data_IF_787921054526
#
_entry.id   IF_787921054526
#
_cell.length_a   1.000
_cell.length_b   1.000
_cell.length_c   1.000
_cell.angle_alpha   90.00
_cell.angle_beta   90.00
_cell.angle_gamma   90.00
#
_symmetry.space_group_name_H-M   'P 1'
#
loop_
_entity.id
_entity.type
_entity.pdbx_description
1 polymer ?
#
# COMPACT_ATOMS: atom_id res chain seq x y z
N UNK A 1 -1.50 20.51 -23.52
CA UNK A 1 -2.64 21.60 -22.74
C UNK A 1 -3.09 23.22 -23.37
N UNK A 2 -3.81 23.61 -23.66
CA UNK A 2 -3.71 24.99 -24.29
C UNK A 2 -4.54 25.91 -23.45
N UNK A 3 -3.88 27.31 -23.39
CA UNK A 3 -4.29 28.31 -22.55
C UNK A 3 -5.22 29.55 -23.62
N UNK A 4 -6.42 29.59 -22.86
CA UNK A 4 -7.45 30.06 -23.68
C UNK A 4 -7.79 31.32 -22.52
N UNK A 5 -7.77 32.82 -23.15
CA UNK A 5 -7.98 33.96 -22.14
C UNK A 5 -9.34 34.53 -22.04
N UNK A 6 -10.14 33.59 -20.95
CA UNK A 6 -11.72 34.16 -20.96
C UNK A 6 -12.00 35.83 -20.08
N UNK A 7 -12.93 36.15 -20.72
CA UNK A 7 -13.34 37.26 -19.54
C UNK A 7 -14.77 37.20 -19.05
N UNK A 8 -14.88 38.12 -18.14
CA UNK A 8 -15.57 37.48 -16.87
C UNK A 8 -16.87 37.93 -17.44
N UNK A 9 -18.29 36.95 -17.23
CA UNK A 9 -19.32 37.34 -17.80
C UNK A 9 -19.32 37.09 -19.09
N UNK A 10 -18.29 36.61 -19.62
CA UNK A 10 -18.55 36.45 -21.30
C UNK A 10 -19.14 34.89 -21.61
N UNK A 11 -20.24 34.67 -22.84
CA UNK A 11 -19.91 33.71 -23.02
C UNK A 11 -19.75 32.80 -24.38
N UNK A 12 -19.08 31.93 -23.90
CA UNK A 12 -18.18 31.44 -25.11
C UNK A 12 -18.88 29.47 -25.66
N UNK A 13 -19.00 29.56 -26.71
CA UNK A 13 -19.51 28.43 -27.54
C UNK A 13 -17.98 27.66 -27.65
N UNK A 14 -18.14 26.10 -26.67
CA UNK A 14 -17.46 25.27 -27.27
C UNK A 14 -18.02 24.10 -28.31
N UNK A 15 -17.24 24.00 -29.66
CA UNK A 15 -17.86 22.70 -30.18
C UNK A 15 -16.72 21.61 -30.21
N UNK A 16 -16.72 20.52 -30.05
CA UNK A 16 -16.04 19.17 -29.75
C UNK A 16 -16.54 18.34 -31.19
N UNK A 17 -15.41 18.26 -32.03
CA UNK A 17 -15.94 17.15 -32.73
C UNK A 17 -15.09 15.91 -32.52
N UNK A 18 -15.91 14.70 -31.78
CA UNK A 18 -15.15 13.82 -31.85
C UNK A 18 -15.45 13.02 -33.05
N UNK A 19 -14.88 11.71 -33.35
CA UNK A 19 -14.58 10.84 -34.65
C UNK A 19 -13.64 9.60 -34.34
N UNK A 20 -14.29 8.26 -33.78
CA UNK A 20 -13.85 6.91 -33.31
C UNK A 20 -13.63 6.25 -34.80
N UNK A 21 -13.49 7.06 -36.23
CA UNK A 21 -13.58 6.37 -37.33
C UNK A 21 -12.00 6.88 -38.23
N UNK A 22 -11.20 5.98 -38.28
CA UNK A 22 -10.18 5.54 -38.59
C UNK A 22 -9.58 4.71 -38.82
N UNK A 23 -10.22 3.54 -39.54
CA UNK A 23 -10.09 2.33 -40.28
C UNK A 23 -8.53 2.69 -41.03
N UNK A 24 -7.54 2.06 -40.27
CA UNK A 24 -6.13 2.14 -41.55
C UNK A 24 -6.86 0.72 -41.97
N UNK A 25 -6.80 0.24 -43.80
CA UNK A 25 -7.28 -0.59 -43.94
C UNK A 25 -6.55 -1.82 -43.45
N UNK A 26 -6.65 -2.83 -43.06
CA UNK A 26 -5.93 -3.94 -42.96
C UNK A 26 -5.29 -4.35 -41.65
N UNK A 27 -6.01 -2.80 -40.65
CA UNK A 27 -5.14 -3.01 -38.99
C UNK A 27 -6.61 -3.56 -38.39
N UNK A 28 -6.58 -4.62 -37.77
CA UNK A 28 -7.85 -5.48 -36.58
C UNK A 28 -7.07 -4.80 -35.21
N UNK A 29 -7.37 -3.78 -34.52
CA UNK A 29 -6.96 -3.03 -33.13
C UNK A 29 -7.96 -4.25 -32.25
N UNK A 30 -7.69 -4.75 -31.28
CA UNK A 30 -9.21 -5.04 -30.53
C UNK A 30 -8.75 -4.41 -28.97
N UNK A 31 -10.04 -3.55 -29.04
CA UNK A 31 -10.47 -2.66 -27.95
C UNK A 31 -10.41 -1.20 -28.74
N UNK A 32 -11.55 -1.05 -28.88
CA UNK A 32 -12.29 0.29 -29.88
C UNK A 32 -13.95 0.90 -28.65
N UNK A 33 -13.67 1.37 -27.26
CA UNK A 33 -13.96 2.50 -27.34
C UNK A 33 -13.39 3.31 -26.20
N UNK A 34 -12.73 4.65 -27.18
CA UNK A 34 -12.26 5.89 -26.77
C UNK A 34 -13.36 6.57 -26.19
N UNK A 35 -12.86 7.12 -24.90
CA UNK A 35 -13.46 8.35 -24.24
C UNK A 35 -12.92 9.66 -24.76
N UNK A 36 -13.75 10.42 -24.81
CA UNK A 36 -12.85 11.98 -24.83
C UNK A 36 -13.06 12.76 -22.62
N UNK A 37 -12.57 13.04 -22.29
CA UNK A 37 -12.44 14.14 -20.86
C UNK A 37 -11.96 15.16 -21.21
N UNK A 38 -12.83 16.12 -21.29
CA UNK A 38 -12.86 17.78 -21.42
C UNK A 38 -12.50 18.11 -20.45
N UNK A 39 -11.64 18.94 -19.61
CA UNK A 39 -11.42 19.74 -18.43
C UNK A 39 -10.66 20.87 -18.80
N UNK A 40 -11.09 21.80 -17.24
CA UNK A 40 -10.49 23.27 -17.33
C UNK A 40 -10.70 23.96 -16.20
N UNK A 41 -9.17 24.61 -15.79
CA UNK A 41 -9.19 25.13 -14.71
C UNK A 41 -8.89 26.34 -14.79
N UNK A 42 -8.85 27.50 -14.21
CA UNK A 42 -8.14 28.34 -13.97
C UNK A 42 -7.08 28.98 -13.83
N UNK A 43 -6.29 29.35 -14.62
CA UNK A 43 -4.15 29.12 -14.56
C UNK A 43 -4.15 30.12 -13.03
N UNK A 44 -3.28 28.98 -12.38
CA UNK A 44 -3.17 29.49 -11.38
C UNK A 44 -1.32 29.19 -11.15
N UNK A 45 -0.29 30.24 -10.45
CA UNK A 45 1.06 29.65 -9.95
C UNK A 45 0.85 28.97 -9.09
N UNK A 46 1.65 27.84 -8.77
CA UNK A 46 1.93 26.78 -7.66
C UNK A 46 1.98 27.76 -6.69
N UNK A 47 2.88 28.68 -6.41
CA UNK A 47 4.10 29.32 -6.03
C UNK A 47 2.61 30.27 -4.51
N UNK A 48 1.68 31.10 -5.52
CA UNK A 48 1.05 31.43 -4.65
C UNK A 48 -0.27 31.05 -4.11
N UNK A 49 -0.60 29.67 -4.28
CA UNK A 49 -2.17 28.69 -4.20
C UNK A 49 -0.90 27.99 -2.60
N UNK A 50 0.34 27.78 -2.39
CA UNK A 50 1.41 27.59 -1.56
C UNK A 50 1.27 28.56 -0.65
N UNK A 51 1.61 29.72 -0.77
CA UNK A 51 0.98 31.01 0.09
C UNK A 51 -0.05 30.97 0.84
N UNK A 52 -0.75 30.68 0.08
CA UNK A 52 -2.51 31.17 0.31
C UNK A 52 -2.89 29.79 0.91
N UNK A 53 -2.25 28.74 0.78
CA UNK A 53 -2.11 27.32 1.69
C UNK A 53 -1.93 27.62 3.12
N UNK A 54 -1.00 28.21 3.63
CA UNK A 54 0.10 28.01 4.35
C UNK A 54 -0.37 29.46 5.33
N UNK A 55 -1.07 30.54 4.69
CA UNK A 55 -2.25 31.70 5.63
C UNK A 55 -2.90 31.02 5.88
N UNK A 56 -3.88 30.02 5.12
CA UNK A 56 -5.07 29.92 5.90
C UNK A 56 -4.99 28.76 7.07
N UNK A 57 -3.36 28.12 7.21
CA UNK A 57 -3.08 27.16 8.27
C UNK A 57 -2.37 27.41 9.24
N UNK A 58 -2.36 29.40 8.92
CA UNK A 58 -1.46 30.12 10.42
C UNK A 58 -2.67 30.37 11.16
N UNK A 59 -3.82 31.09 10.19
CA UNK A 59 -5.37 31.40 10.83
C UNK A 59 -6.08 30.01 11.43
N UNK A 60 -5.95 29.29 11.16
CA UNK A 60 -6.64 27.90 12.01
C UNK A 60 -5.73 27.62 13.04
N UNK A 61 -6.46 26.97 14.46
CA UNK A 61 -5.92 26.02 15.40
C UNK A 61 -5.50 25.02 14.77
N UNK A 62 -6.09 23.99 13.79
CA UNK A 62 -5.98 22.58 13.32
C UNK A 62 -5.94 22.99 11.68
N UNK A 63 -4.80 22.48 11.01
CA UNK A 63 -4.99 22.53 9.35
C UNK A 63 -4.97 20.96 9.07
N UNK A 64 -5.61 20.64 7.96
CA UNK A 64 -6.28 19.31 7.69
C UNK A 64 -5.40 19.00 6.23
N UNK A 65 -4.43 18.83 6.00
CA UNK A 65 -3.40 18.89 4.54
C UNK A 65 -4.01 17.65 4.16
N UNK A 66 -5.14 17.09 3.02
CA UNK A 66 -4.94 16.57 1.95
C UNK A 66 -4.33 15.91 1.12
N UNK A 67 -2.94 15.12 1.17
CA UNK A 67 -2.01 14.77 0.19
C UNK A 67 -2.38 13.52 -0.41
N UNK A 68 -2.35 13.41 -1.86
CA UNK A 68 -1.90 11.64 -2.22
C UNK A 68 -2.10 12.07 -3.90
N UNK A 69 -2.74 10.67 -4.44
CA UNK A 69 -2.38 10.76 -5.65
C UNK A 69 -3.79 9.92 -6.38
N UNK A 70 -4.35 10.12 -7.38
CA UNK A 70 -5.94 10.02 -8.00
C UNK A 70 -5.53 9.21 -9.16
N UNK A 71 -6.36 8.64 -9.74
CA UNK A 71 -6.71 7.96 -10.97
C UNK A 71 -5.51 8.49 -12.62
N UNK A 72 -5.11 9.61 -12.20
CA UNK A 72 -4.24 10.43 -13.50
C UNK A 72 -3.04 9.96 -13.50
N UNK A 73 -2.19 9.39 -12.06
CA UNK A 73 -1.57 9.42 -11.50
C UNK A 73 -1.17 7.63 -11.16
N UNK A 74 -2.13 7.05 -10.94
CA UNK A 74 -2.24 5.38 -10.38
C UNK A 74 -3.35 4.71 -11.80
N UNK A 75 -2.90 4.45 -12.89
CA UNK A 75 -4.26 4.25 -13.56
C UNK A 75 -3.28 2.03 -14.11
N UNK A 76 -4.76 1.64 -14.54
CA UNK A 76 -3.61 0.31 -15.37
C UNK A 76 -3.15 0.84 -16.85
N UNK A 77 -2.39 -0.29 -16.92
CA UNK A 77 -1.46 -0.07 -18.14
C UNK A 77 -0.37 0.93 -18.18
N UNK A 78 -0.21 1.60 -17.10
CA UNK A 78 0.83 2.57 -16.56
C UNK A 78 1.53 2.70 -15.35
N UNK A 79 2.92 2.26 -15.43
CA UNK A 79 3.67 2.62 -13.95
C UNK A 79 3.98 4.06 -14.29
N UNK A 80 4.26 4.68 -12.34
CA UNK A 80 4.80 5.75 -12.09
C UNK A 80 5.80 6.37 -12.33
N UNK A 81 6.49 6.92 -12.87
CA UNK A 81 7.68 7.95 -13.71
C UNK A 81 8.62 7.74 -11.75
N UNK A 82 7.91 8.10 -11.16
CA UNK A 82 8.41 8.93 -9.69
C UNK A 82 7.45 8.21 -8.05
N UNK A 83 8.33 8.10 -7.25
CA UNK A 83 7.79 7.89 -5.91
C UNK A 83 6.87 9.13 -5.51
N UNK A 84 7.63 10.17 -6.29
CA UNK A 84 6.95 11.71 -6.13
C UNK A 84 5.25 11.74 -5.86
N UNK A 85 5.03 12.63 -4.80
CA UNK A 85 3.63 13.31 -5.09
C UNK A 85 3.61 14.20 -6.07
N UNK A 86 2.60 14.33 -6.62
CA UNK A 86 2.32 15.00 -8.39
C UNK A 86 2.20 16.55 -7.85
N UNK A 87 2.92 17.50 -8.63
CA UNK A 87 3.15 18.91 -8.67
C UNK A 87 4.12 19.03 -7.64
N UNK A 88 3.86 20.16 -7.38
CA UNK A 88 4.61 20.75 -5.85
C UNK A 88 3.79 20.02 -4.24
N UNK A 89 3.14 19.08 -4.23
CA UNK A 89 2.96 18.60 -3.19
C UNK A 89 3.34 18.44 -1.92
N UNK A 90 4.91 17.50 -2.38
CA UNK A 90 5.80 17.51 -1.43
C UNK A 90 5.88 18.98 -0.63
N UNK A 91 6.39 19.88 -1.46
CA UNK A 91 6.56 21.02 -0.75
C UNK A 91 5.73 22.15 -0.32
N UNK A 92 4.38 21.38 0.01
CA UNK A 92 3.40 21.70 1.15
C UNK A 92 3.61 21.17 2.81
N UNK A 93 4.71 22.02 3.17
CA UNK A 93 5.49 21.63 4.84
C UNK A 93 3.98 22.68 5.57
N UNK A 94 3.16 21.75 6.29
CA UNK A 94 2.84 22.76 7.57
C UNK A 94 4.09 23.66 8.37
N UNK A 95 3.43 24.74 8.82
CA UNK A 95 4.46 25.52 9.74
C UNK A 95 4.56 25.00 10.63
N UNK A 96 6.26 25.05 11.02
CA UNK A 96 6.83 23.89 11.96
C UNK A 96 6.70 24.05 13.21
N UNK A 97 5.29 24.48 13.59
CA UNK A 97 5.39 24.13 14.76
C UNK A 97 3.63 23.25 15.15
N UNK A 98 4.09 22.26 14.17
CA UNK A 98 3.15 21.27 14.93
C UNK A 98 3.98 19.94 15.38
N UNK A 99 3.13 19.53 16.70
CA UNK A 99 3.38 18.31 17.83
C UNK A 99 3.30 17.44 16.63
N UNK A 100 4.14 16.85 16.13
CA UNK A 100 4.48 15.25 15.57
C UNK A 100 4.48 14.82 16.85
N UNK A 101 3.55 14.48 17.38
CA UNK A 101 4.04 13.37 18.81
C UNK A 101 4.46 12.58 18.26
N UNK A 102 5.35 11.79 18.07
CA UNK A 102 5.85 10.21 17.38
C UNK A 102 5.94 9.78 19.02
N UNK A 103 5.29 9.00 19.58
CA UNK A 103 5.69 8.26 20.81
C UNK A 103 6.11 7.00 19.96
N UNK A 104 7.12 6.63 21.06
CA UNK A 104 8.12 5.75 20.92
C UNK A 104 8.20 4.84 22.19
N UNK A 105 8.27 3.53 21.61
CA UNK A 105 8.22 2.36 22.87
C UNK A 105 7.27 1.63 23.97
N UNK A 106 6.98 0.36 23.61
CA UNK A 106 6.81 -0.64 25.19
C UNK A 106 6.90 -1.69 24.55
N UNK A 107 7.72 -2.73 25.32
CA UNK A 107 8.15 -4.22 25.38
C UNK A 107 6.88 -5.03 25.40
N UNK A 108 6.80 -6.32 25.17
CA UNK A 108 6.16 -7.28 25.36
C UNK A 108 6.18 -8.59 26.39
N UNK A 109 5.00 -8.38 26.86
CA UNK A 109 4.59 -9.83 27.74
C UNK A 109 2.79 -9.24 27.54
N UNK A 110 1.74 -10.41 27.99
CA UNK A 110 0.74 -10.35 26.45
C UNK A 110 0.42 -9.36 26.47
N UNK A 111 -0.30 -9.38 25.40
CA UNK A 111 -0.39 -7.56 24.52
C UNK A 111 -1.85 -6.74 25.30
N UNK A 112 -0.88 -6.06 25.56
CA UNK A 112 -1.80 -5.07 26.91
C UNK A 112 -1.66 -3.90 26.29
N UNK A 113 -3.12 -3.19 25.53
CA UNK A 113 -3.16 -2.22 25.02
C UNK A 113 -3.05 -1.00 26.41
N UNK A 114 -2.04 -0.02 26.36
CA UNK A 114 -1.55 0.65 26.91
C UNK A 114 -2.45 2.30 26.47
N UNK A 115 -3.78 2.32 25.70
CA UNK A 115 -4.28 3.52 25.36
C UNK A 115 -5.69 3.25 26.34
N UNK A 116 -5.80 4.50 26.90
CA UNK A 116 -7.41 5.16 27.35
C UNK A 116 -8.37 5.40 26.46
N UNK A 117 -8.13 4.93 25.16
CA UNK A 117 -9.25 5.67 24.18
C UNK A 117 -10.36 4.14 23.75
N UNK A 118 -11.21 4.38 23.84
CA UNK A 118 -12.27 3.15 23.72
C UNK A 118 -12.17 2.50 21.92
N UNK A 119 -10.86 2.35 21.29
CA UNK A 119 -10.76 2.11 20.02
C UNK A 119 -10.87 0.69 20.07
N UNK A 120 -11.07 -0.32 19.41
CA UNK A 120 -10.72 -1.60 19.44
C UNK A 120 -9.27 -1.88 19.03
N UNK A 121 -8.23 -1.66 19.70
CA UNK A 121 -6.99 -1.92 18.69
C UNK A 121 -6.99 -3.44 18.02
N UNK A 122 -6.68 -3.26 16.91
CA UNK A 122 -7.03 -4.14 15.98
C UNK A 122 -5.18 -4.65 15.90
N UNK A 123 -4.35 -6.17 16.08
CA UNK A 123 -3.30 -6.35 16.88
C UNK A 123 -3.26 -7.21 15.05
N UNK A 124 -2.03 -7.01 14.18
CA UNK A 124 -1.44 -8.20 13.55
C UNK A 124 -0.56 -8.81 13.88
N UNK A 125 -0.71 -9.60 13.92
CA UNK A 125 0.32 -11.13 14.57
C UNK A 125 0.76 -11.26 12.97
N UNK A 126 2.08 -11.72 12.62
CA UNK A 126 2.87 -11.84 11.50
C UNK A 126 3.69 -12.81 11.88
N UNK A 127 3.67 -14.38 11.05
CA UNK A 127 4.28 -15.68 11.42
C UNK A 127 4.81 -15.44 10.11
N UNK A 128 6.58 -15.39 10.81
CA UNK A 128 7.16 -15.48 9.27
C UNK A 128 8.14 -16.57 9.39
N UNK A 129 8.18 -17.52 8.39
CA UNK A 129 9.33 -18.54 8.32
C UNK A 129 11.00 -17.81 7.32
N UNK A 130 11.88 -18.33 8.57
CA UNK A 130 13.36 -17.85 7.88
C UNK A 130 14.41 -18.87 8.09
N UNK A 131 14.66 -19.19 6.42
CA UNK A 131 15.85 -20.52 6.29
C UNK A 131 16.92 -19.73 5.69
N UNK A 132 18.16 -18.77 6.45
CA UNK A 132 19.28 -18.22 6.13
C UNK A 132 18.99 -16.76 6.50
N UNK A 133 19.29 -15.92 5.62
CA UNK A 133 19.06 -14.41 6.08
C UNK A 133 17.76 -13.95 6.03
N UNK A 134 16.85 -14.52 4.80
CA UNK A 134 15.73 -14.05 4.63
C UNK A 134 14.63 -14.63 5.08
N UNK A 135 13.56 -13.85 5.58
CA UNK A 135 12.42 -13.92 6.42
C UNK A 135 11.35 -13.63 5.52
N UNK A 136 9.99 -14.36 5.04
CA UNK A 136 9.07 -14.68 4.50
C UNK A 136 7.74 -14.74 5.33
N UNK A 137 7.00 -13.78 5.13
CA UNK A 137 5.78 -14.03 5.66
C UNK A 137 4.24 -15.54 5.28
N UNK A 138 4.23 -15.98 6.20
CA UNK A 138 3.65 -17.01 6.04
C UNK A 138 2.30 -17.35 6.44
N UNK A 139 1.53 -16.46 7.44
CA UNK A 139 0.22 -16.37 7.69
C UNK A 139 0.28 -15.04 8.99
N UNK A 140 -0.78 -14.73 8.99
CA UNK A 140 -1.06 -13.58 10.08
C UNK A 140 -2.32 -13.38 10.77
N UNK A 141 -2.54 -13.31 11.92
CA UNK A 141 -3.85 -13.19 12.75
C UNK A 141 -3.99 -11.64 12.78
N UNK A 142 -5.73 -11.49 12.82
CA UNK A 142 -5.90 -9.89 12.84
C UNK A 142 -6.29 -10.26 14.13
N UNK A 143 -5.69 -9.43 15.35
CA UNK A 143 -6.91 -9.53 17.22
C UNK A 143 -7.56 -8.37 17.23
N UNK A 144 -8.70 -8.51 17.32
CA UNK A 144 -9.42 -7.35 18.22
C UNK A 144 -9.44 -7.52 19.91
N UNK A 145 -9.03 -6.62 20.78
CA UNK A 145 -8.70 -6.40 22.08
C UNK A 145 -9.43 -5.46 22.56
N UNK A 146 -10.26 -5.19 23.35
CA UNK A 146 -10.58 -4.64 24.49
C UNK A 146 -9.54 -3.77 25.17
N UNK A 147 -9.48 -2.68 26.20
CA UNK A 147 -8.39 -2.09 27.03
C UNK A 147 -7.85 -3.07 28.41
N UNK A 148 -6.79 -3.65 27.84
CA UNK A 148 -5.96 -4.16 28.91
C UNK A 148 -6.87 -5.56 28.82
N UNK A 149 -7.60 -5.82 27.64
CA UNK A 149 -7.87 -7.72 27.26
C UNK A 149 -6.67 -8.29 26.69
N UNK A 150 -6.72 -9.54 27.15
CA UNK A 150 -5.71 -10.65 26.78
C UNK A 150 -6.26 -11.64 26.05
N UNK A 151 -5.87 -11.75 24.88
CA UNK A 151 -6.61 -13.59 24.29
C UNK A 151 -5.12 -14.24 23.70
N UNK A 152 -5.58 -15.92 23.85
CA UNK A 152 -4.82 -16.02 22.91
C UNK A 152 -5.21 -16.78 21.87
N UNK A 153 -4.10 -16.95 21.03
CA UNK A 153 -4.42 -17.01 19.56
C UNK A 153 -3.76 -18.08 18.89
N UNK A 154 -3.80 -18.80 17.75
CA UNK A 154 -3.05 -19.76 17.90
C UNK A 154 -2.96 -19.87 15.94
N UNK A 155 -1.95 -20.46 15.98
CA UNK A 155 -1.65 -20.86 14.16
C UNK A 155 -0.98 -21.91 14.12
N UNK A 156 -1.40 -22.34 12.85
CA UNK A 156 -1.40 -23.94 12.34
C UNK A 156 -0.51 -23.39 11.21
N UNK A 157 0.98 -23.99 11.13
CA UNK A 157 1.64 -23.97 10.08
C UNK A 157 1.59 -25.26 9.62
N UNK A 158 1.15 -25.47 7.95
CA UNK A 158 1.81 -26.75 7.26
C UNK A 158 2.80 -26.71 6.54
N UNK A 159 3.21 -27.69 5.85
CA UNK A 159 4.81 -27.62 4.83
C UNK A 159 4.96 -27.23 4.28
N UNK A 160 3.18 -26.45 3.95
CA UNK A 160 3.70 -25.49 2.52
C UNK A 160 3.95 -24.12 2.83
N UNK A 161 3.89 -23.79 4.56
CA UNK A 161 4.65 -22.55 4.80
C UNK A 161 5.92 -22.43 5.01
N UNK A 162 6.68 -24.01 4.77
CA UNK A 162 8.26 -24.27 4.39
C UNK A 162 8.52 -24.12 2.92
N UNK A 163 7.50 -24.49 2.16
CA UNK A 163 8.10 -25.23 1.07
C UNK A 163 8.33 -23.63 -0.08
N UNK A 164 9.51 -23.98 -0.51
CA UNK A 164 9.60 -23.06 -2.02
C UNK A 164 9.42 -23.63 -3.57
N UNK A 165 9.04 -23.05 -4.49
CA UNK A 165 9.34 -23.27 -5.87
C UNK A 165 10.45 -23.90 -6.36
N UNK A 166 10.38 -25.13 -6.81
CA UNK A 166 11.64 -25.83 -7.17
C UNK A 166 12.04 -25.68 -8.47
N UNK A 167 12.06 -24.68 -9.40
CA UNK A 167 11.86 -24.74 -10.91
C UNK A 167 12.66 -25.38 -11.65
N UNK A 168 13.75 -26.60 -11.31
CA UNK A 168 14.24 -27.20 -11.80
C UNK A 168 13.83 -28.83 -11.86
N UNK A 169 12.94 -28.70 -10.56
CA UNK A 169 11.68 -30.12 -11.01
C UNK A 169 10.84 -29.95 -10.87
N UNK A 170 10.27 -28.12 -11.10
CA UNK A 170 8.68 -28.16 -11.95
C UNK A 170 7.90 -28.18 -10.28
N UNK A 171 8.47 -28.51 -8.89
CA UNK A 171 7.26 -28.58 -8.15
C UNK A 171 7.46 -27.71 -6.74
N UNK A 172 6.56 -27.62 -6.14
CA UNK A 172 6.70 -27.47 -4.29
C UNK A 172 7.63 -28.18 -3.47
N UNK A 173 8.91 -27.95 -2.96
CA UNK A 173 9.51 -28.75 -1.88
C UNK A 173 9.70 -28.17 -0.87
N UNK A 174 10.26 -28.53 0.32
CA UNK A 174 10.88 -28.25 1.08
C UNK A 174 12.23 -29.17 1.61
N UNK A 175 13.00 -28.61 2.39
CA UNK A 175 14.74 -28.59 2.43
C UNK A 175 14.41 -29.39 4.40
N UNK A 176 15.42 -30.58 4.58
CA UNK A 176 15.31 -30.51 5.22
C UNK A 176 16.78 -29.91 6.47
N UNK A 177 16.30 -29.61 7.56
CA UNK A 177 16.88 -28.19 8.21
C UNK A 177 16.66 -27.65 9.20
N UNK A 178 17.54 -26.49 9.69
CA UNK A 178 16.85 -25.88 10.66
C UNK A 178 16.38 -24.33 9.99
N UNK A 179 15.03 -24.32 10.81
CA UNK A 179 14.54 -23.27 10.37
C UNK A 179 13.61 -22.38 11.49
N UNK A 180 13.46 -20.92 10.86
CA UNK A 180 12.82 -20.40 12.45
C UNK A 180 11.52 -19.48 12.21
N UNK A 181 10.76 -20.05 13.00
CA UNK A 181 9.31 -18.99 13.08
C UNK A 181 9.30 -17.94 14.11
N UNK A 182 8.99 -17.07 13.26
CA UNK A 182 9.20 -15.24 13.88
C UNK A 182 7.70 -14.99 14.30
N UNK A 183 7.44 -14.48 15.56
CA UNK A 183 6.12 -13.99 15.97
C UNK A 183 6.42 -12.31 15.43
N UNK A 184 5.79 -11.32 14.63
CA UNK A 184 6.11 -10.04 14.38
C UNK A 184 4.97 -9.52 14.71
N UNK A 185 5.23 -8.13 15.05
CA UNK A 185 3.82 -7.14 15.17
C UNK A 185 4.18 -5.89 13.46
N UNK A 186 5.61 -6.14 13.21
CA UNK A 186 5.66 -5.25 11.82
C UNK A 186 6.61 -6.07 11.46
N UNK A 187 7.02 -6.02 10.02
CA UNK A 187 8.84 -6.59 9.44
C UNK A 187 10.00 -6.20 9.95
N UNK A 188 10.03 -5.12 10.76
CA UNK A 188 10.99 -5.09 11.75
C UNK A 188 11.36 -4.95 13.07
N UNK A 189 10.11 -5.36 13.86
CA UNK A 189 9.86 -5.69 15.06
C UNK A 189 8.98 -6.76 15.52
N UNK A 190 10.25 -7.58 16.20
CA UNK A 190 9.92 -9.51 16.09
C UNK A 190 9.84 -9.27 17.80
N UNK A 191 8.69 -10.23 18.14
CA UNK A 191 8.16 -10.26 19.53
C UNK A 191 8.61 -11.45 20.06
N UNK A 192 8.69 -12.61 19.43
CA UNK A 192 9.46 -14.07 19.58
C UNK A 192 10.23 -14.43 18.44
N UNK A 193 10.49 -15.71 18.97
CA UNK A 193 11.30 -16.70 17.69
C UNK A 193 11.06 -18.05 18.72
N UNK A 194 10.55 -19.11 17.88
CA UNK A 194 10.76 -20.90 17.91
C UNK A 194 11.90 -21.09 17.13
N UNK A 195 12.57 -22.17 17.37
CA UNK A 195 13.55 -22.84 16.53
C UNK A 195 12.83 -24.11 16.35
N UNK A 196 12.62 -24.15 15.41
CA UNK A 196 12.36 -25.95 14.74
C UNK A 196 13.41 -26.42 13.97
N UNK A 197 13.67 -28.08 13.41
CA UNK A 197 14.64 -28.67 13.02
C UNK A 197 13.07 -29.40 12.15
N UNK A 198 12.84 -29.45 10.75
CA UNK A 198 12.49 -30.33 9.67
C UNK A 198 12.96 -31.66 8.77
N UNK A 199 12.72 -32.64 9.31
CA UNK A 199 13.13 -33.54 8.43
C UNK A 199 12.50 -33.97 7.03
N UNK A 200 12.81 -33.86 6.10
CA UNK A 200 12.11 -34.44 4.80
C UNK A 200 12.51 -35.52 4.71
N UNK A 201 11.47 -36.76 4.61
CA UNK A 201 11.47 -38.07 4.37
C UNK A 201 10.74 -37.66 2.50
N UNK A 202 12.36 -38.14 1.39
CA UNK A 202 12.18 -37.79 0.21
C UNK A 202 10.69 -38.69 -0.24
N UNK A 203 9.71 -37.65 -0.97
CA UNK A 203 8.46 -37.85 -1.24
C UNK A 203 7.05 -37.10 -0.88
N UNK A 204 6.55 -36.55 -0.23
CA UNK A 204 5.76 -36.08 0.55
C UNK A 204 4.95 -34.82 0.40
N UNK A 205 5.38 -34.45 -0.85
CA UNK A 205 4.25 -33.38 -1.97
C UNK A 205 4.50 -33.85 -3.36
N UNK A 206 3.60 -34.63 -3.31
CA UNK A 206 2.89 -34.89 -4.71
C UNK A 206 1.64 -34.10 -5.02
N UNK A 207 1.83 -33.15 -5.56
CA UNK A 207 0.27 -32.42 -5.83
C UNK A 207 -0.27 -33.32 -7.43
N UNK A 208 -1.52 -33.41 -7.07
CA UNK A 208 -2.51 -34.11 -8.18
C UNK A 208 -2.03 -33.42 -9.20
N UNK A 209 -1.67 -33.59 -10.20
CA UNK A 209 -1.66 -33.46 -11.82
C UNK A 209 -2.98 -32.63 -12.13
N UNK A 210 -3.42 -31.23 -12.32
CA UNK A 210 -4.50 -30.78 -12.05
C UNK A 210 -5.00 -31.24 -14.13
N UNK A 211 -5.96 -31.58 -13.81
CA UNK A 211 -6.56 -32.31 -14.90
C UNK A 211 -6.76 -31.18 -16.43
#
# INVERSE_FOLDING_TARGET
MGLFKAQAGRVYNLEIRFNNHHLVPGQVIPMRRGAIELGGRPVTEAEEMLQEAERAAREADVAIVAVGLNQDWECECYDRDSMKLPGKSDELEPPSSYHSSVISDVEIQPLKTTSSIANTPVAILSFMVQNGPEKELRDFIKVELGAGEKKTCSVQLTMEAFAYSDTSANNSTVDAGDYKVLLESTSRDIKESVNMFIETKASLLEYPKLK
#
